data_IF_961091885495
#
_entry.id   IF_961091885495
#
_cell.length_a   1.000
_cell.length_b   1.000
_cell.length_c   1.000
_cell.angle_alpha   90.00
_cell.angle_beta   90.00
_cell.angle_gamma   90.00
#
_symmetry.space_group_name_H-M   'P 1'
#
loop_
_entity.id
_entity.type
_entity.pdbx_description
1 polymer ?
#
# COMPACT_ATOMS: atom_id res chain seq x y z
N UNK A 1 22.89 18.52 -32.06
CA UNK A 1 21.81 18.13 -33.14
C UNK A 1 20.35 18.51 -32.50
N UNK A 2 20.11 19.14 -33.45
CA UNK A 2 19.22 20.04 -33.70
C UNK A 2 17.62 19.36 -33.54
N UNK A 3 17.09 19.70 -32.72
CA UNK A 3 15.72 19.04 -31.61
C UNK A 3 14.78 19.62 -32.78
N UNK A 4 14.60 19.05 -34.14
CA UNK A 4 13.72 19.18 -35.07
C UNK A 4 12.31 18.64 -34.99
N UNK A 5 11.54 19.88 -34.28
CA UNK A 5 10.40 19.69 -33.67
C UNK A 5 9.21 19.35 -34.88
N UNK A 6 9.34 18.09 -35.35
CA UNK A 6 8.27 17.59 -36.16
C UNK A 6 7.25 17.86 -35.80
N UNK A 7 6.29 19.00 -36.14
CA UNK A 7 5.38 18.87 -36.29
C UNK A 7 4.60 17.54 -37.13
N UNK A 8 4.49 16.23 -36.44
CA UNK A 8 3.68 14.98 -36.83
C UNK A 8 1.97 15.26 -36.61
N UNK A 9 1.87 15.89 -37.79
CA UNK A 9 0.25 15.77 -37.88
C UNK A 9 -0.55 14.48 -37.41
N UNK A 10 -1.68 14.48 -36.52
CA UNK A 10 -2.27 13.68 -35.95
C UNK A 10 -2.71 12.92 -36.90
N UNK A 11 -2.40 11.59 -37.82
CA UNK A 11 -3.17 11.10 -38.76
C UNK A 11 -3.77 10.02 -38.23
N UNK A 12 -4.25 9.83 -37.04
CA UNK A 12 -5.11 8.99 -36.29
C UNK A 12 -6.44 9.69 -36.30
N UNK A 13 -7.10 9.02 -36.37
CA UNK A 13 -8.81 8.56 -36.94
C UNK A 13 -9.48 9.32 -35.42
N UNK A 14 -10.38 10.09 -35.86
CA UNK A 14 -10.73 10.92 -34.08
C UNK A 14 -10.99 9.70 -32.91
N UNK A 15 -11.44 8.46 -33.65
CA UNK A 15 -11.61 7.56 -32.71
C UNK A 15 -10.39 6.73 -31.67
N UNK A 16 -9.44 6.91 -31.92
CA UNK A 16 -8.02 6.92 -31.67
C UNK A 16 -7.74 7.62 -30.87
N UNK A 17 -7.77 8.20 -29.40
CA UNK A 17 -7.29 9.22 -28.69
C UNK A 17 -5.96 8.55 -27.71
N UNK A 18 -4.90 8.84 -28.21
CA UNK A 18 -3.83 8.15 -27.51
C UNK A 18 -3.48 8.90 -26.57
N UNK A 19 -3.77 10.04 -26.41
CA UNK A 19 -3.52 10.92 -25.37
C UNK A 19 -4.21 11.44 -23.63
N UNK A 20 -5.56 10.78 -23.89
CA UNK A 20 -6.20 10.58 -22.71
C UNK A 20 -5.98 9.06 -22.16
N UNK A 21 -5.27 8.25 -22.82
CA UNK A 21 -4.85 7.20 -22.28
C UNK A 21 -3.84 7.15 -21.49
N UNK A 22 -3.40 6.35 -20.49
CA UNK A 22 -2.37 6.17 -19.22
C UNK A 22 -1.43 4.85 -19.95
N UNK A 23 -0.32 6.06 -20.32
CA UNK A 23 0.70 5.11 -20.29
C UNK A 23 1.30 3.84 -19.54
N UNK A 24 1.32 2.76 -20.03
CA UNK A 24 2.16 1.72 -19.19
C UNK A 24 3.59 0.78 -19.81
N UNK A 25 4.38 1.30 -19.32
CA UNK A 25 5.25 0.68 -19.41
C UNK A 25 5.60 -1.35 -19.07
N UNK A 26 5.33 -1.50 -20.19
CA UNK A 26 5.29 -3.39 -20.79
C UNK A 26 6.81 -3.83 -20.59
N UNK A 27 6.94 -5.49 -20.34
CA UNK A 27 7.92 -6.24 -20.17
C UNK A 27 8.32 -6.90 -19.05
N UNK A 28 9.34 -7.88 -18.76
CA UNK A 28 9.46 -8.62 -17.99
C UNK A 28 10.08 -8.26 -16.57
N UNK A 29 11.07 -7.12 -16.46
CA UNK A 29 11.14 -6.37 -15.46
C UNK A 29 10.61 -5.63 -14.54
N UNK A 30 9.14 -5.19 -14.79
CA UNK A 30 8.53 -4.16 -14.71
C UNK A 30 7.84 -4.36 -13.52
N UNK A 31 8.32 -3.78 -12.07
CA UNK A 31 7.07 -4.10 -10.82
C UNK A 31 6.27 -3.72 -10.91
N UNK A 32 5.03 -4.56 -10.13
CA UNK A 32 3.20 -3.94 -9.83
C UNK A 32 3.42 -2.39 -9.63
N UNK A 33 2.62 -1.61 -9.62
CA UNK A 33 2.47 -0.31 -9.62
C UNK A 33 3.07 0.00 -7.80
N UNK A 34 3.65 -0.34 -7.34
CA UNK A 34 4.21 -0.44 -6.00
C UNK A 34 3.57 -0.76 -4.82
N UNK A 35 3.10 -1.48 -4.56
CA UNK A 35 2.20 -1.79 -3.74
C UNK A 35 1.51 -3.13 -3.46
N UNK A 36 1.94 -3.93 -2.46
CA UNK A 36 1.32 -4.97 -1.67
C UNK A 36 -0.12 -5.15 -1.53
N UNK A 37 -0.50 -5.57 -2.18
CA UNK A 37 -2.05 -5.56 -2.51
C UNK A 37 -2.82 -6.88 -1.69
N UNK A 38 -3.75 -6.67 -0.72
CA UNK A 38 -3.99 -7.38 0.22
C UNK A 38 -5.47 -7.59 -0.24
N UNK A 39 -5.76 -8.19 -0.35
CA UNK A 39 -7.66 -9.00 -0.55
C UNK A 39 -8.23 -9.17 0.93
N UNK A 40 -9.17 -7.95 0.95
CA UNK A 40 -10.01 -8.27 2.18
C UNK A 40 -11.26 -8.48 2.47
N UNK A 41 -11.49 -9.62 3.02
CA UNK A 41 -13.01 -10.50 3.20
C UNK A 41 -14.18 -9.31 3.01
N UNK A 42 -15.35 -10.29 1.83
CA UNK A 42 -16.53 -9.16 1.94
C UNK A 42 -17.04 -8.51 3.56
N UNK A 43 -17.02 -9.23 4.21
CA UNK A 43 -17.62 -8.75 5.76
C UNK A 43 -16.40 -7.54 6.10
N UNK A 44 -15.43 -7.36 6.26
CA UNK A 44 -14.48 -6.39 6.53
C UNK A 44 -14.36 -5.35 6.02
N UNK A 45 -14.54 -5.41 4.63
CA UNK A 45 -14.57 -4.52 3.36
C UNK A 45 -16.26 -3.88 3.47
N UNK A 46 -16.92 -4.43 3.98
CA UNK A 46 -17.93 -3.57 4.24
C UNK A 46 -17.96 -2.80 5.50
N UNK A 47 -17.42 -3.11 6.55
CA UNK A 47 -17.22 -2.44 7.88
C UNK A 47 -15.80 -1.36 7.13
N UNK A 48 -15.31 -1.19 6.37
CA UNK A 48 -13.89 -0.12 6.64
C UNK A 48 -14.02 0.23 4.97
N UNK A 49 -14.64 1.68 4.93
CA UNK A 49 -15.04 2.24 3.38
C UNK A 49 -13.80 2.74 2.82
N UNK A 50 -12.44 2.42 3.48
CA UNK A 50 -11.62 3.07 2.54
C UNK A 50 -10.20 2.58 3.32
N UNK A 51 -8.85 2.43 2.33
CA UNK A 51 -7.67 1.93 3.09
C UNK A 51 -7.21 2.91 4.46
N UNK A 52 -7.46 3.83 4.71
CA UNK A 52 -6.67 4.79 5.59
C UNK A 52 -7.75 4.23 6.81
N UNK A 53 -8.71 4.34 7.05
CA UNK A 53 -9.17 2.99 8.15
C UNK A 53 -8.81 2.28 8.72
N UNK A 54 -8.69 1.04 7.57
CA UNK A 54 -7.85 -0.37 8.05
C UNK A 54 -6.41 0.07 8.52
N UNK A 55 -6.01 1.13 7.98
CA UNK A 55 -4.66 1.37 8.21
C UNK A 55 -4.31 1.50 9.93
N UNK A 56 -5.34 2.07 9.94
CA UNK A 56 -5.29 3.10 10.75
C UNK A 56 -5.64 2.12 12.24
N UNK A 57 -6.63 1.44 11.51
CA UNK A 57 -7.11 0.43 12.94
C UNK A 57 -6.30 -1.20 13.03
N UNK A 58 -5.49 -1.54 12.17
CA UNK A 58 -4.15 -2.24 12.04
C UNK A 58 -3.13 -1.76 12.86
N UNK A 59 -2.96 -0.33 12.56
CA UNK A 59 -1.99 0.24 13.80
C UNK A 59 -2.20 0.61 15.34
N UNK A 60 -3.48 0.69 15.61
CA UNK A 60 -3.81 0.35 16.76
C UNK A 60 -3.78 -0.59 17.43
N UNK A 61 -3.81 -1.75 16.99
CA UNK A 61 -3.68 -2.82 17.47
C UNK A 61 -2.29 -2.96 17.59
N UNK A 62 -1.81 -2.87 16.71
CA UNK A 62 -0.33 -3.04 16.62
C UNK A 62 0.47 -2.34 18.01
N UNK A 63 -0.25 -0.98 18.01
CA UNK A 63 0.21 -0.41 19.37
C UNK A 63 0.00 -1.01 20.83
N UNK A 64 -1.39 -1.87 21.11
CA UNK A 64 -1.72 -1.95 21.93
C UNK A 64 -1.17 -3.56 22.56
N UNK A 65 -1.14 -4.39 21.35
CA UNK A 65 -0.37 -5.73 21.37
C UNK A 65 1.03 -5.27 21.87
N UNK A 66 2.00 -4.08 21.59
CA UNK A 66 3.28 -3.76 22.21
C UNK A 66 3.18 -3.42 23.57
N UNK A 67 2.63 -2.87 24.00
CA UNK A 67 1.91 -1.88 24.95
C UNK A 67 1.62 -3.50 26.11
N UNK A 68 1.08 -4.51 25.92
CA UNK A 68 0.97 -5.86 26.63
C UNK A 68 2.31 -6.85 26.62
N UNK A 69 2.67 -6.86 25.77
CA UNK A 69 4.10 -7.38 25.48
C UNK A 69 5.56 -6.84 26.57
N UNK A 70 5.35 -5.56 26.41
CA UNK A 70 5.79 -4.87 27.56
C UNK A 70 5.54 -5.21 28.65
N UNK A 71 4.33 -4.97 29.16
CA UNK A 71 3.61 -5.79 30.10
C UNK A 71 3.94 -7.61 30.69
N UNK A 72 4.01 -8.08 29.74
CA UNK A 72 4.41 -9.69 29.79
C UNK A 72 5.75 -9.40 30.25
N UNK A 73 6.65 -8.70 29.13
CA UNK A 73 7.65 -9.10 29.40
C UNK A 73 8.31 -8.11 30.96
N UNK A 74 7.78 -7.43 31.50
CA UNK A 74 7.80 -7.03 33.37
C UNK A 74 6.86 -7.53 34.31
N UNK A 75 6.26 -8.37 33.52
CA UNK A 75 5.68 -9.71 34.58
C UNK A 75 6.82 -10.53 34.99
N UNK A 76 7.66 -11.12 34.10
CA UNK A 76 8.50 -11.91 34.48
C UNK A 76 9.36 -11.38 34.96
N UNK A 77 9.78 -10.29 34.93
CA UNK A 77 10.81 -9.59 35.55
C UNK A 77 10.83 -9.51 37.27
N UNK A 78 9.64 -9.19 37.53
CA UNK A 78 9.69 -8.89 38.65
C UNK A 78 9.23 -10.61 39.90
N UNK A 79 8.80 -11.59 39.06
CA UNK A 79 8.25 -12.86 39.45
C UNK A 79 10.06 -13.49 40.24
N UNK A 80 11.22 -12.84 39.19
CA UNK A 80 11.82 -13.71 39.76
C UNK A 80 13.03 -12.52 40.97
N UNK A 81 12.14 -11.56 41.19
CA UNK A 81 12.63 -10.54 42.19
C UNK A 81 12.05 -10.54 43.89
N UNK A 82 11.00 -12.05 43.84
CA UNK A 82 10.48 -12.09 45.14
C UNK A 82 10.58 -13.66 46.05
N UNK A 83 12.50 -13.83 45.28
CA UNK A 83 12.67 -15.16 46.32
C UNK A 83 14.45 -14.59 46.45
N UNK A 84 14.32 -14.00 47.44
CA UNK A 84 15.73 -13.34 48.16
C UNK A 84 15.34 -13.19 49.86
#
# INVERSE_FOLDING_TARGET
MNKDNLEIEDDLRPEYDLKSLRVRKLGAERKSFGEVTVKLEADVAEMFPNAEAVNEALRFLMRVMKENQFSSANQANISLNQTE
#
